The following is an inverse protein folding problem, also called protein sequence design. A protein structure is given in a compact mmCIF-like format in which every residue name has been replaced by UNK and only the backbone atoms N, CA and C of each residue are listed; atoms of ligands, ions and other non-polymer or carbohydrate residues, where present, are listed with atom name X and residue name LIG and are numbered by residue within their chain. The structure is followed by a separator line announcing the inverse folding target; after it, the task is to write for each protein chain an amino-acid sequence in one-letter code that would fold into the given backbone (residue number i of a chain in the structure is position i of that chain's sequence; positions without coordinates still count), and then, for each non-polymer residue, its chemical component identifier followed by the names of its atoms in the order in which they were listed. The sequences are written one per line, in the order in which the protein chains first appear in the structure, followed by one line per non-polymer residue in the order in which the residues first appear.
data_IF_294470522209
#
_entry.id   IF_294470522209
#
_cell.length_a   1.000
_cell.length_b   1.000
_cell.length_c   1.000
_cell.angle_alpha   90.00
_cell.angle_beta   90.00
_cell.angle_gamma   90.00
#
_symmetry.space_group_name_H-M   'P 1'
#
loop_
_entity.id
_entity.type
_entity.pdbx_description
1 polymer ?
#
# COMPACT_ATOMS: atom_id res chain seq x y z
N UNK A 1 34.57 28.30 27.25
CA UNK A 1 33.05 28.53 27.13
C UNK A 1 32.01 29.45 26.01
N UNK A 2 31.74 28.83 25.17
CA UNK A 2 31.39 29.66 24.09
C UNK A 2 30.00 29.78 24.54
N UNK A 3 29.49 31.73 24.11
CA UNK A 3 28.43 32.08 24.63
C UNK A 3 27.51 31.68 23.75
N UNK A 4 26.23 31.04 23.79
CA UNK A 4 25.09 30.36 23.62
C UNK A 4 24.55 31.34 22.36
N UNK A 5 23.93 31.26 21.30
CA UNK A 5 23.67 32.17 20.04
C UNK A 5 23.19 30.91 19.24
N UNK A 6 22.26 31.75 18.56
CA UNK A 6 21.76 31.07 16.94
C UNK A 6 22.46 31.36 16.01
N UNK A 7 23.80 30.49 15.21
CA UNK A 7 24.62 30.17 14.51
C UNK A 7 23.60 30.16 12.87
N UNK A 8 23.74 30.97 11.93
CA UNK A 8 23.23 30.54 10.89
C UNK A 8 24.83 30.65 9.82
N UNK A 9 24.99 29.07 9.38
CA UNK A 9 25.71 29.10 8.01
C UNK A 9 25.40 28.58 6.68
N UNK A 10 25.57 29.29 6.05
CA UNK A 10 25.51 28.95 4.79
C UNK A 10 26.31 27.65 3.51
N UNK A 11 25.46 26.58 3.33
CA UNK A 11 26.29 25.83 2.85
C UNK A 11 25.83 26.09 1.22
N UNK A 12 27.09 26.37 0.93
CA UNK A 12 27.13 26.35 -0.86
C UNK A 12 27.13 25.11 -1.71
N UNK A 13 26.52 24.81 -2.23
CA UNK A 13 26.41 23.58 -3.34
C UNK A 13 25.15 22.73 -3.13
N UNK A 14 23.78 23.08 -2.57
CA UNK A 14 22.82 22.70 -2.05
C UNK A 14 21.54 23.67 -3.00
N UNK A 15 22.23 23.98 -4.25
CA UNK A 15 20.36 24.29 -5.23
C UNK A 15 20.05 23.35 -5.98
N UNK A 16 19.63 22.13 -5.30
CA UNK A 16 19.13 21.09 -5.38
C UNK A 16 18.41 20.35 -4.88
N UNK A 17 16.69 20.52 -4.78
CA UNK A 17 16.13 20.49 -3.54
C UNK A 17 16.36 19.97 -2.33
N UNK A 18 15.89 20.67 -1.50
CA UNK A 18 15.57 20.46 0.04
C UNK A 18 14.14 19.92 -0.18
N UNK A 19 14.23 18.76 -0.50
CA UNK A 19 12.85 17.77 -0.38
C UNK A 19 13.30 17.73 1.26
N UNK A 20 12.20 18.35 1.85
CA UNK A 20 12.21 18.03 3.55
C UNK A 20 11.09 16.21 2.85
N UNK A 21 12.16 15.92 3.41
CA UNK A 21 11.07 14.32 3.18
C UNK A 21 9.87 14.09 3.78
N UNK A 22 9.09 13.75 3.28
CA UNK A 22 7.42 14.27 3.68
C UNK A 22 7.65 12.84 4.33
N UNK A 23 6.96 12.94 5.93
CA UNK A 23 7.26 11.46 6.46
C UNK A 23 5.94 11.20 6.06
N UNK A 24 5.10 11.27 5.09
CA UNK A 24 4.22 10.54 4.46
C UNK A 24 5.01 9.37 2.77
N UNK A 25 5.68 9.65 2.96
CA UNK A 25 6.51 9.14 1.46
C UNK A 25 7.33 7.84 1.71
N UNK A 26 7.17 7.54 3.08
CA UNK A 26 8.29 5.94 3.78
C UNK A 26 7.09 4.58 3.04
N UNK A 27 7.79 4.18 2.54
CA UNK A 27 6.98 2.96 1.87
C UNK A 27 8.20 2.05 2.27
N UNK A 28 7.63 0.58 2.67
CA UNK A 28 8.07 -0.84 2.77
C UNK A 28 7.31 -2.00 1.54
N UNK A 29 8.76 -3.03 1.66
CA UNK A 29 8.23 -3.53 0.65
C UNK A 29 8.61 -5.23 1.40
N UNK A 30 8.06 -5.94 1.59
CA UNK A 30 7.38 -7.25 2.24
C UNK A 30 7.65 -8.05 1.48
N UNK A 31 8.90 -9.07 0.79
CA UNK A 31 9.01 -10.22 0.17
C UNK A 31 9.07 -11.60 0.93
N UNK A 32 7.78 -11.93 1.09
CA UNK A 32 7.58 -13.72 1.72
C UNK A 32 8.36 -14.69 0.51
N UNK A 33 9.11 -15.20 1.32
CA UNK A 33 10.05 -15.89 0.42
C UNK A 33 9.56 -17.55 1.09
N UNK A 34 8.53 -17.63 1.90
CA UNK A 34 7.87 -19.06 2.31
C UNK A 34 7.72 -20.30 1.16
N UNK A 35 8.00 -20.19 0.14
CA UNK A 35 7.83 -20.69 -1.00
C UNK A 35 9.08 -21.13 -1.70
N UNK A 36 9.77 -20.16 -1.66
CA UNK A 36 11.61 -20.19 -2.07
C UNK A 36 12.17 -20.60 -1.28
N UNK A 37 12.04 -22.58 -1.30
CA UNK A 37 12.98 -22.89 -0.44
C UNK A 37 14.69 -23.06 -0.81
N UNK A 38 15.05 -22.79 -1.70
CA UNK A 38 16.00 -22.35 -2.32
C UNK A 38 16.76 -21.03 -1.80
N UNK A 39 16.02 -19.67 -1.20
CA UNK A 39 16.42 -18.93 -0.51
C UNK A 39 17.10 -19.62 1.09
N UNK A 40 16.71 -20.65 1.17
CA UNK A 40 17.07 -20.99 2.41
C UNK A 40 18.44 -22.08 2.61
N UNK A 41 18.81 -21.92 1.09
CA UNK A 41 19.53 -23.52 0.68
C UNK A 41 21.19 -22.48 0.86
N UNK A 42 21.92 -23.36 1.29
CA UNK A 42 23.56 -22.96 1.41
C UNK A 42 24.02 -22.58 -0.19
N UNK A 43 23.46 -22.59 -1.17
CA UNK A 43 23.81 -21.96 -2.85
C UNK A 43 23.19 -20.62 -3.37
N UNK A 44 22.45 -20.14 -2.72
CA UNK A 44 22.61 -18.43 -2.63
C UNK A 44 23.46 -17.71 -2.53
N UNK A 45 24.56 -17.91 -1.56
CA UNK A 45 25.66 -17.44 -1.08
C UNK A 45 25.48 -16.89 0.63
N UNK A 46 25.58 -17.65 1.44
CA UNK A 46 25.36 -17.70 3.02
C UNK A 46 25.42 -15.94 2.78
N UNK A 47 26.91 -15.41 2.59
CA UNK A 47 26.76 -13.81 3.01
C UNK A 47 25.73 -13.04 2.58
N UNK A 48 24.96 -13.35 1.42
CA UNK A 48 23.69 -12.44 1.07
C UNK A 48 22.60 -13.07 2.13
N UNK A 49 22.52 -13.95 1.97
CA UNK A 49 21.31 -14.51 2.75
C UNK A 49 21.32 -14.00 4.26
N UNK A 50 22.51 -13.86 5.24
CA UNK A 50 22.89 -13.20 6.24
C UNK A 50 22.35 -11.66 6.62
N UNK A 51 22.50 -11.56 5.60
CA UNK A 51 22.02 -10.06 5.68
C UNK A 51 20.64 -9.35 4.67
N UNK A 52 19.92 -10.62 4.09
CA UNK A 52 18.25 -9.83 3.60
C UNK A 52 17.55 -10.53 4.43
N UNK A 53 17.87 -11.86 4.88
CA UNK A 53 16.65 -12.85 5.49
C UNK A 53 16.42 -12.08 7.27
N UNK A 54 15.40 -11.71 7.42
CA UNK A 54 14.93 -11.39 8.50
C UNK A 54 15.41 -10.03 8.82
N UNK A 55 16.36 -9.84 8.20
CA UNK A 55 16.52 -8.07 8.59
C UNK A 55 15.77 -7.05 7.51
N UNK A 56 15.45 -5.73 8.55
CA UNK A 56 14.85 -4.71 7.58
C UNK A 56 15.59 -3.71 6.80
N UNK A 57 15.80 -3.54 5.95
CA UNK A 57 16.74 -2.54 5.21
C UNK A 57 16.58 -1.60 4.59
N UNK A 58 16.81 -0.44 5.06
CA UNK A 58 16.49 0.78 4.45
C UNK A 58 17.39 1.18 3.17
N UNK A 59 16.35 1.14 1.87
CA UNK A 59 16.73 1.62 0.49
C UNK A 59 16.41 3.20 0.07
N UNK A 60 17.68 3.56 -0.52
CA UNK A 60 17.37 5.16 -1.08
C UNK A 60 17.80 5.38 -2.44
N UNK A 61 18.43 4.27 -3.05
CA UNK A 61 18.86 4.39 -4.24
C UNK A 61 18.88 3.00 -4.80
N UNK A 62 18.73 2.95 -6.73
CA UNK A 62 19.35 1.54 -7.41
C UNK A 62 20.58 1.55 -7.07
N UNK A 63 21.75 1.49 -6.59
CA UNK A 63 22.95 1.24 -6.09
C UNK A 63 22.99 0.60 -4.53
N UNK A 64 22.48 1.28 -3.78
CA UNK A 64 22.10 0.57 -2.52
C UNK A 64 21.53 -1.08 -2.98
N UNK A 65 20.78 -1.28 -3.83
CA UNK A 65 20.60 -3.11 -4.13
C UNK A 65 22.14 -4.12 -4.73
N UNK A 66 22.50 -2.97 -5.32
CA UNK A 66 24.07 -3.63 -5.83
C UNK A 66 24.77 -4.20 -4.97
N UNK A 67 25.17 -3.30 -4.09
CA UNK A 67 25.77 -3.56 -2.61
C UNK A 67 25.59 -5.07 -1.74
N UNK A 68 23.94 -4.83 -1.91
CA UNK A 68 23.14 -6.25 -1.33
C UNK A 68 23.29 -7.24 -2.40
N UNK A 69 23.42 -7.31 -3.24
CA UNK A 69 24.07 -8.46 -4.43
C UNK A 69 22.40 -8.46 -5.04
N UNK A 70 21.65 -7.74 -4.44
CA UNK A 70 20.06 -7.99 -5.70
C UNK A 70 20.46 -7.52 -7.07
N UNK A 71 20.31 -7.81 -7.95
CA UNK A 71 20.63 -8.21 -9.46
C UNK A 71 19.43 -7.82 -10.26
N UNK A 72 19.06 -7.25 -11.30
CA UNK A 72 18.36 -7.16 -12.09
C UNK A 72 18.61 -9.16 -13.20
N UNK A 73 16.82 -9.21 -13.59
CA UNK A 73 16.91 -10.38 -14.34
C UNK A 73 18.19 -10.75 -15.25
N UNK A 74 18.64 -12.11 -14.96
CA UNK A 74 20.19 -12.25 -15.83
C UNK A 74 19.95 -13.40 -16.81
N UNK A 75 18.70 -13.96 -16.89
CA UNK A 75 18.66 -15.36 -17.71
C UNK A 75 19.20 -16.65 -16.72
N UNK A 76 19.42 -16.44 -15.39
CA UNK A 76 19.55 -18.07 -14.23
C UNK A 76 18.34 -17.81 -13.58
N UNK A 77 17.31 -18.56 -14.08
CA UNK A 77 16.37 -18.90 -13.26
C UNK A 77 16.32 -19.04 -11.59
N UNK A 78 17.42 -19.65 -10.96
CA UNK A 78 17.01 -19.46 -9.48
C UNK A 78 17.72 -18.03 -8.84
N UNK A 79 18.70 -16.91 -9.69
CA UNK A 79 18.62 -16.06 -9.17
C UNK A 79 17.52 -15.20 -9.69
N UNK A 80 16.99 -14.99 -10.79
CA UNK A 80 16.03 -14.54 -10.98
C UNK A 80 14.68 -14.11 -10.13
N UNK A 81 14.40 -15.44 -9.83
CA UNK A 81 13.09 -15.97 -8.75
C UNK A 81 14.37 -15.23 -7.42
N UNK A 82 14.90 -15.12 -7.23
CA UNK A 82 15.21 -14.69 -5.55
C UNK A 82 15.47 -12.70 -5.70
N UNK A 83 16.10 -12.73 -6.71
CA UNK A 83 16.59 -11.21 -6.67
C UNK A 83 16.46 -10.60 -7.84
N UNK A 84 15.86 -11.17 -9.25
CA UNK A 84 15.25 -10.22 -10.23
C UNK A 84 13.75 -9.60 -10.08
N UNK A 85 13.00 -10.78 -9.14
CA UNK A 85 11.47 -10.16 -9.07
C UNK A 85 11.61 -9.00 -8.01
N UNK A 86 12.46 -8.81 -6.92
CA UNK A 86 12.77 -8.35 -6.22
C UNK A 86 13.28 -7.01 -6.43
N UNK A 87 14.38 -6.78 -7.54
CA UNK A 87 14.70 -5.48 -8.35
C UNK A 87 14.13 -5.30 -9.13
N UNK A 88 13.08 -5.81 -9.73
CA UNK A 88 12.26 -5.22 -11.00
C UNK A 88 11.18 -4.47 -9.91
N UNK A 89 10.46 -4.73 -8.96
CA UNK A 89 9.73 -4.01 -8.06
C UNK A 89 10.46 -3.28 -7.74
N UNK A 90 11.00 -2.88 -7.09
CA UNK A 90 12.37 -1.92 -6.21
C UNK A 90 12.34 -0.70 -7.67
N UNK A 91 13.14 -0.94 -9.22
CA UNK A 91 13.44 -0.54 -9.54
C UNK A 91 11.84 0.25 -10.30
N UNK A 92 10.75 -0.07 -10.34
CA UNK A 92 9.77 0.35 -10.50
C UNK A 92 9.17 1.82 -9.41
N UNK A 93 9.69 1.32 -8.26
CA UNK A 93 9.23 2.10 -7.46
C UNK A 93 10.12 3.48 -7.58
N UNK A 94 11.79 3.37 -7.47
CA UNK A 94 12.16 4.54 -7.86
C UNK A 94 12.04 5.56 -9.31
N UNK A 95 11.29 4.29 -10.25
CA UNK A 95 10.83 4.97 -11.32
C UNK A 95 10.23 5.55 -11.85
N UNK A 96 9.36 5.45 -10.81
CA UNK A 96 7.79 6.09 -10.76
C UNK A 96 7.57 7.23 -9.97
N UNK A 97 8.51 6.85 -8.71
CA UNK A 97 8.11 8.15 -7.53
C UNK A 97 8.88 9.41 -7.82
N UNK A 98 10.23 8.93 -8.07
CA UNK A 98 11.38 10.02 -8.13
C UNK A 98 12.04 9.39 -7.01
N UNK A 99 13.24 10.50 -6.61
CA UNK A 99 13.99 11.05 -6.02
C UNK A 99 13.31 11.50 -3.97
N UNK A 100 12.16 11.37 -3.91
CA UNK A 100 11.98 11.71 -2.44
C UNK A 100 11.37 10.87 -1.75
N UNK A 101 11.13 9.39 -1.86
CA UNK A 101 10.95 8.00 -1.27
C UNK A 101 11.92 7.73 -0.80
N UNK A 102 11.73 6.93 0.43
CA UNK A 102 12.24 5.80 1.62
C UNK A 102 11.95 4.76 1.05
N UNK A 103 12.34 2.96 0.83
CA UNK A 103 11.93 2.60 0.76
C UNK A 103 12.36 1.52 1.82
N UNK A 104 11.69 0.99 2.82
CA UNK A 104 12.55 -0.02 4.03
C UNK A 104 12.10 -1.65 2.92
N UNK A 105 12.66 -2.43 2.85
CA UNK A 105 12.78 -3.82 2.49
C UNK A 105 12.67 -4.92 3.67
N UNK A 106 12.07 -5.56 3.54
CA UNK A 106 12.92 -7.47 4.28
C UNK A 106 12.38 -8.94 3.13
N UNK A 107 12.90 -10.16 3.86
CA UNK A 107 12.93 -10.99 3.11
C UNK A 107 12.30 -11.40 4.60
N UNK A 108 11.22 -12.61 4.17
CA UNK A 108 10.70 -13.30 5.65
C UNK A 108 10.11 -14.33 5.11
N UNK A 109 9.97 -15.31 5.65
CA UNK A 109 9.31 -16.46 5.79
C UNK A 109 7.79 -15.93 6.55
N UNK A 110 6.85 -15.69 5.86
CA UNK A 110 5.75 -15.69 6.23
C UNK A 110 4.79 -16.46 6.17
N UNK A 111 5.22 -18.11 5.78
CA UNK A 111 4.16 -19.16 5.75
C UNK A 111 3.48 -19.75 7.35
N UNK A 112 4.20 -19.25 8.25
CA UNK A 112 3.20 -19.42 9.49
C UNK A 112 2.40 -18.15 10.26
N UNK A 113 2.95 -17.46 9.92
CA UNK A 113 2.47 -15.92 10.44
C UNK A 113 3.23 -14.75 9.32
N UNK A 114 2.56 -13.77 10.11
CA UNK A 114 2.74 -12.22 9.68
C UNK A 114 3.92 -11.04 10.34
N UNK A 115 4.25 -11.73 11.55
CA UNK A 115 5.03 -10.97 12.50
C UNK A 115 5.97 -9.88 11.52
N UNK A 116 6.47 -10.17 10.35
CA UNK A 116 7.09 -9.50 9.66
C UNK A 116 7.04 -8.33 9.88
N UNK A 117 5.63 -7.92 9.14
CA UNK A 117 5.19 -7.01 9.46
C UNK A 117 5.16 -5.69 10.61
N UNK A 118 5.14 -6.81 11.49
CA UNK A 118 5.57 -5.61 12.73
C UNK A 118 6.83 -5.48 13.30
N UNK A 119 7.69 -6.17 12.61
CA UNK A 119 9.26 -6.37 12.72
C UNK A 119 9.42 -4.89 12.34
N UNK A 120 9.18 -5.06 10.65
CA UNK A 120 9.50 -3.63 9.77
C UNK A 120 8.68 -2.58 10.13
N UNK A 121 7.57 -2.07 10.96
CA UNK A 121 7.12 -1.35 11.29
C UNK A 121 8.19 -0.75 12.71
N UNK A 122 8.15 -1.82 13.31
CA UNK A 122 9.09 -1.54 14.28
C UNK A 122 10.44 -0.68 14.15
N UNK A 123 11.11 -1.29 13.38
CA UNK A 123 12.57 -1.15 12.82
C UNK A 123 12.48 0.31 12.17
N UNK A 124 11.41 0.63 11.48
CA UNK A 124 11.14 2.27 11.04
C UNK A 124 10.64 2.85 11.37
N UNK A 125 10.55 2.66 12.99
CA UNK A 125 10.37 3.33 14.07
C UNK A 125 8.93 4.36 14.13
N UNK A 126 7.58 2.89 13.89
CA UNK A 126 6.22 3.58 13.03
C UNK A 126 6.21 4.31 11.82
N UNK A 127 7.56 4.84 11.17
CA UNK A 127 7.27 5.69 9.90
C UNK A 127 6.50 5.12 8.97
N UNK A 128 6.80 3.95 8.53
CA UNK A 128 6.11 3.17 7.53
C UNK A 128 4.22 3.58 7.10
N UNK A 129 4.17 3.77 5.96
CA UNK A 129 2.92 4.50 5.92
C UNK A 129 2.11 4.07 4.93
N UNK A 130 2.78 3.00 3.96
CA UNK A 130 2.06 1.97 2.71
C UNK A 130 3.27 0.70 3.04
N UNK A 131 2.68 -0.35 3.30
CA UNK A 131 3.57 -1.39 2.93
C UNK A 131 2.70 -2.32 1.44
N UNK A 132 4.37 -2.84 0.83
CA UNK A 132 3.94 -3.76 -0.27
C UNK A 132 3.81 -4.94 0.15
N UNK A 133 3.20 -6.20 -0.08
CA UNK A 133 3.38 -7.42 0.26
C UNK A 133 3.50 -8.12 -0.71
N UNK A 134 4.67 -9.03 -0.88
CA UNK A 134 4.56 -9.49 -2.22
C UNK A 134 4.50 -11.46 -1.44
N UNK A 135 3.59 -12.25 -2.14
CA UNK A 135 4.18 -13.46 -1.95
C UNK A 135 3.43 -14.45 -2.61
N UNK A 136 3.82 -15.44 -2.90
CA UNK A 136 3.49 -16.16 -3.96
C UNK A 136 2.58 -17.38 -3.30
N UNK A 137 2.33 -17.25 -1.92
CA UNK A 137 1.03 -18.05 -1.25
C UNK A 137 -0.21 -17.76 -1.78
N UNK A 138 -1.08 -18.82 -1.90
CA UNK A 138 -2.67 -18.57 -2.85
C UNK A 138 -3.19 -17.78 -1.85
N UNK A 139 -3.81 -16.26 -2.41
CA UNK A 139 -4.73 -15.70 -2.20
C UNK A 139 -6.10 -16.24 -1.72
N UNK A 140 -6.51 -17.31 -2.46
CA UNK A 140 -7.81 -18.20 -2.40
C UNK A 140 -7.62 -19.26 -2.27
N UNK A 141 -8.09 -19.77 -1.14
CA UNK A 141 -8.74 -20.87 -0.80
C UNK A 141 -10.14 -21.70 -0.35
N UNK A 142 -9.51 -22.46 -1.11
CA UNK A 142 -11.30 -23.79 -1.16
C UNK A 142 -11.42 -23.88 -0.30
N UNK A 143 -12.84 -23.97 0.77
CA UNK A 143 -12.87 -24.25 1.86
C UNK A 143 -14.39 -25.12 1.48
N UNK A 144 -14.75 -25.46 0.53
CA UNK A 144 -15.67 -26.25 0.12
C UNK A 144 -15.61 -26.58 -0.86
N UNK A 145 -15.06 -28.13 -1.27
CA UNK A 145 -15.22 -28.71 -2.93
C UNK A 145 -16.61 -28.74 -3.83
N UNK A 146 -17.56 -29.08 -3.12
CA UNK A 146 -18.64 -29.36 -3.43
C UNK A 146 -19.43 -28.28 -3.74
N UNK A 147 -19.42 -27.35 -2.75
CA UNK A 147 -19.89 -25.78 -2.84
C UNK A 147 -19.28 -24.78 -3.86
N UNK A 148 -17.94 -24.87 -3.74
CA UNK A 148 -16.92 -24.02 -5.03
C UNK A 148 -16.59 -23.26 -3.85
N UNK A 149 -16.90 -22.68 -2.46
CA UNK A 149 -16.59 -21.60 -2.12
C UNK A 149 -14.99 -21.43 -1.84
N UNK A 150 -15.02 -20.25 -1.64
CA UNK A 150 -13.36 -20.03 -1.33
C UNK A 150 -12.98 -19.05 -0.24
N UNK A 151 -12.03 -19.12 0.84
CA UNK A 151 -12.07 -17.91 1.66
C UNK A 151 -10.35 -17.22 1.08
N UNK A 152 -10.39 -15.92 1.45
CA UNK A 152 -9.50 -14.96 1.38
C UNK A 152 -8.86 -14.56 3.01
N UNK A 153 -8.49 -15.76 3.60
CA UNK A 153 -7.61 -15.92 4.97
C UNK A 153 -6.73 -14.77 5.01
N UNK A 154 -5.54 -14.57 3.94
CA UNK A 154 -4.71 -14.13 3.59
C UNK A 154 -5.00 -12.52 3.96
N UNK A 155 -6.09 -11.89 3.39
CA UNK A 155 -6.79 -10.61 3.90
C UNK A 155 -7.06 -10.29 4.93
N UNK A 156 -7.29 -11.08 5.59
CA UNK A 156 -7.82 -11.64 6.72
C UNK A 156 -6.90 -11.35 8.20
N UNK A 157 -5.29 -11.75 7.87
CA UNK A 157 -4.54 -11.92 8.66
C UNK A 157 -4.08 -10.66 8.77
N UNK A 158 -3.67 -9.94 7.62
CA UNK A 158 -2.55 -8.82 7.22
C UNK A 158 -3.47 -7.82 7.59
N UNK A 159 -5.32 -7.64 7.64
CA UNK A 159 -5.64 -6.76 8.20
C UNK A 159 -5.96 -6.63 10.19
N UNK A 160 -5.49 -7.97 10.27
CA UNK A 160 -5.47 -7.64 12.16
C UNK A 160 -4.04 -7.44 12.25
N UNK A 161 -3.03 -7.59 11.65
CA UNK A 161 -1.56 -7.19 11.79
C UNK A 161 -1.69 -5.61 11.57
N UNK A 162 -2.06 -4.97 10.69
CA UNK A 162 -2.24 -3.80 10.34
C UNK A 162 -3.17 -3.13 11.34
N UNK A 163 -4.18 -3.95 12.11
CA UNK A 163 -5.15 -3.07 12.99
C UNK A 163 -4.06 -3.06 14.47
N UNK A 164 -3.50 -3.72 14.54
CA UNK A 164 -2.96 -4.22 15.68
C UNK A 164 -1.78 -2.87 15.53
N UNK A 165 -0.82 -2.55 14.58
CA UNK A 165 -0.65 -1.88 14.79
C UNK A 165 -0.98 -0.13 14.61
N UNK A 166 -1.89 -0.33 14.03
CA UNK A 166 -2.72 1.32 14.32
C UNK A 166 -3.40 1.61 16.11
N UNK A 167 -3.05 0.47 16.03
CA UNK A 167 -3.78 0.62 18.20
C UNK A 167 -2.57 0.53 18.83
N UNK A 168 -1.46 0.48 18.46
CA UNK A 168 0.25 0.96 18.97
C UNK A 168 0.61 2.45 18.15
N UNK A 169 -0.40 3.10 17.33
CA UNK A 169 -0.12 4.58 17.07
C UNK A 169 0.91 4.28 15.80
N UNK A 170 0.92 3.21 15.05
CA UNK A 170 1.68 3.14 13.87
C UNK A 170 1.29 3.03 12.48
N UNK A 171 0.00 3.48 12.38
CA UNK A 171 -1.26 3.19 11.17
C UNK A 171 -0.40 2.89 9.97
N UNK A 172 -0.39 1.63 9.46
CA UNK A 172 0.00 1.56 7.86
C UNK A 172 -1.15 1.12 7.17
N UNK A 173 -1.13 1.37 5.71
CA UNK A 173 -1.97 0.95 4.90
C UNK A 173 -1.19 -0.37 3.93
N UNK A 174 -1.56 -1.60 3.75
CA UNK A 174 -1.21 -2.62 3.07
C UNK A 174 -1.72 -3.03 1.90
N UNK A 175 -1.25 -2.91 1.11
CA UNK A 175 -1.01 -3.47 -0.48
C UNK A 175 -0.65 -5.05 -0.60
N UNK A 176 -1.58 -6.04 -0.76
CA UNK A 176 -1.30 -7.43 -1.08
C UNK A 176 -1.10 -7.34 -2.62
N UNK A 177 0.03 -8.19 -3.10
CA UNK A 177 0.34 -8.41 -4.64
C UNK A 177 -0.51 -9.87 -4.66
N UNK A 178 -1.72 -10.08 -5.26
CA UNK A 178 -2.09 -11.44 -5.47
C UNK A 178 -1.52 -12.15 -6.22
N UNK A 179 -0.45 -13.16 -6.07
CA UNK A 179 0.11 -13.59 -7.16
C UNK A 179 -0.43 -15.70 -7.69
N UNK A 180 -1.61 -15.42 -7.58
CA UNK A 180 -2.34 -16.37 -7.70
C UNK A 180 -3.36 -16.77 -8.82
N UNK A 181 -2.70 -17.60 -10.05
CA UNK A 181 -2.95 -17.99 -11.37
C UNK A 181 -4.09 -19.33 -10.93
N UNK A 182 -4.05 -19.96 -9.45
CA UNK A 182 -4.38 -21.36 -8.91
C UNK A 182 -5.14 -21.24 -7.91
N UNK A 183 -6.57 -22.01 -7.76
CA UNK A 183 -6.78 -22.00 -6.41
C UNK A 183 -6.07 -23.40 -5.49
N UNK A 184 -5.59 -22.83 -4.19
CA UNK A 184 -5.05 -23.73 -3.78
C UNK A 184 -6.19 -24.81 -3.02
N UNK A 185 -6.47 -26.21 -3.52
CA UNK A 185 -7.11 -26.96 -3.16
C UNK A 185 -6.74 -28.16 -1.86
N UNK A 186 -7.53 -28.97 -1.50
CA UNK A 186 -7.10 -29.56 -0.08
C UNK A 186 -6.09 -30.92 -0.70
N UNK A 187 -6.54 -31.10 -1.98
CA UNK A 187 -5.75 -32.19 -2.54
C UNK A 187 -4.85 -31.24 -3.71
N UNK A 188 -3.38 -31.71 -3.43
CA UNK A 188 -2.44 -31.06 -4.53
C UNK A 188 -3.11 -30.59 -5.68
N UNK A 189 -4.20 -31.36 -5.88
CA UNK A 189 -4.36 -30.78 -7.80
C UNK A 189 -4.57 -29.29 -7.86
N UNK A 190 -3.86 -28.78 -9.08
CA UNK A 190 -4.07 -27.19 -8.99
C UNK A 190 -5.30 -26.95 -10.18
N UNK A 191 -6.27 -26.25 -9.55
CA UNK A 191 -7.22 -25.63 -10.85
C UNK A 191 -7.76 -24.47 -11.05
N UNK A 192 -7.92 -24.24 -11.95
CA UNK A 192 -7.84 -23.01 -12.84
C UNK A 192 -8.81 -22.33 -12.73
N UNK A 193 -8.86 -21.11 -12.31
CA UNK A 193 -9.85 -20.08 -11.50
C UNK A 193 -10.66 -19.25 -12.77
N UNK A 194 -11.94 -20.11 -12.29
CA UNK A 194 -13.26 -19.41 -13.55
C UNK A 194 -13.20 -17.61 -12.68
N UNK A 195 -13.19 -16.61 -13.43
CA UNK A 195 -13.83 -15.31 -13.14
C UNK A 195 -15.14 -15.52 -12.29
N UNK A 196 -15.86 -15.90 -12.79
CA UNK A 196 -17.40 -15.84 -12.52
C UNK A 196 -17.20 -16.24 -10.79
N UNK A 197 -15.95 -17.18 -10.41
CA UNK A 197 -16.21 -17.83 -9.04
C UNK A 197 -15.04 -17.30 -8.39
N UNK A 198 -14.35 -16.22 -8.43
CA UNK A 198 -13.71 -15.15 -7.83
C UNK A 198 -14.51 -15.07 -6.27
N UNK A 199 -14.06 -14.30 -5.51
CA UNK A 199 -14.70 -14.47 -4.15
C UNK A 199 -14.31 -12.87 -4.26
N UNK A 200 -15.27 -11.75 -3.64
CA UNK A 200 -14.73 -10.76 -2.96
C UNK A 200 -14.21 -11.04 -2.03
N UNK A 201 -12.88 -9.04 -2.33
CA UNK A 201 -12.14 -9.13 -1.12
C UNK A 201 -12.32 -8.02 -0.82
N UNK A 202 -13.99 -7.74 -0.26
CA UNK A 202 -14.73 -7.00 0.33
C UNK A 202 -15.33 -7.56 1.66
N UNK A 203 -14.44 -7.45 2.65
CA UNK A 203 -14.80 -8.26 3.70
C UNK A 203 -14.49 -7.53 4.88
N UNK A 204 -14.84 -5.60 4.67
CA UNK A 204 -14.42 -5.32 5.73
C UNK A 204 -13.05 -4.92 6.37
N UNK A 205 -12.25 -5.39 5.71
CA UNK A 205 -10.53 -4.78 5.77
C UNK A 205 -10.10 -3.43 5.40
N UNK A 206 -10.48 -2.81 5.75
CA UNK A 206 -10.05 -0.91 5.30
C UNK A 206 -8.32 -1.16 5.41
N UNK A 207 -7.65 -1.68 5.90
CA UNK A 207 -6.33 -1.59 5.87
C UNK A 207 -4.84 -2.46 4.55
N UNK A 208 -6.57 -2.83 4.22
CA UNK A 208 -5.66 -3.48 2.99
C UNK A 208 -6.28 -3.42 1.68
N UNK A 209 -5.45 -3.79 0.88
CA UNK A 209 -5.92 -3.40 -0.56
C UNK A 209 -5.18 -4.79 -1.46
N UNK A 210 -6.10 -5.53 -2.57
CA UNK A 210 -5.57 -6.42 -3.29
C UNK A 210 -5.21 -6.38 -4.50
N UNK A 211 -4.01 -6.55 -4.93
CA UNK A 211 -3.53 -5.78 -6.10
C UNK A 211 -3.75 -7.18 -7.22
N UNK A 212 -4.08 -7.41 -8.36
CA UNK A 212 -4.06 -8.59 -9.43
C UNK A 212 -4.25 -8.21 -10.92
N UNK A 213 -3.36 -9.36 -11.05
CA UNK A 213 -2.43 -9.21 -12.87
C UNK A 213 -1.33 -8.09 -12.60
N UNK A 214 -1.23 -8.39 -13.50
CA UNK A 214 0.82 -7.99 -14.22
C UNK A 214 0.81 -6.65 -15.13
N UNK A 215 1.72 -6.08 -15.44
CA UNK A 215 2.12 -5.54 -16.21
C UNK A 215 2.98 -6.53 -17.57
N UNK A 216 3.11 -5.90 -18.51
CA UNK A 216 3.70 -6.96 -19.28
C UNK A 216 4.72 -6.21 -19.93
N UNK A 217 6.04 -5.94 -20.02
CA UNK A 217 7.10 -5.50 -19.93
C UNK A 217 8.08 -6.89 -20.77
N UNK A 218 9.66 -6.29 -21.25
CA UNK A 218 10.40 -6.95 -21.32
C UNK A 218 10.95 -8.02 -20.41
N UNK A 219 10.98 -7.25 -19.46
CA UNK A 219 11.73 -8.24 -18.20
C UNK A 219 10.59 -9.39 -17.92
N UNK A 220 9.44 -8.94 -17.46
CA UNK A 220 8.23 -10.18 -17.09
C UNK A 220 8.50 -11.09 -18.54
N UNK A 221 7.87 -10.75 -19.85
CA UNK A 221 8.43 -11.62 -20.41
C UNK A 221 9.38 -12.38 -20.36
N UNK A 222 10.32 -11.92 -20.61
CA UNK A 222 11.88 -12.89 -20.19
C UNK A 222 11.58 -14.33 -19.05
N UNK A 223 11.12 -13.42 -17.98
CA UNK A 223 11.32 -14.15 -16.57
C UNK A 223 10.46 -15.24 -16.95
N UNK A 224 9.13 -14.85 -17.83
CA UNK A 224 7.74 -15.78 -18.23
C UNK A 224 8.59 -17.07 -19.04
N UNK A 225 8.90 -16.54 -19.84
CA UNK A 225 10.18 -17.53 -21.29
C UNK A 225 10.99 -18.79 -20.70
N UNK A 226 11.51 -18.02 -19.43
CA UNK A 226 12.79 -18.57 -18.61
C UNK A 226 12.21 -19.98 -17.70
N UNK A 227 10.80 -18.96 -16.81
CA UNK A 227 10.40 -19.97 -16.20
C UNK A 227 8.41 -20.60 -16.38
N UNK A 228 8.53 -21.21 -17.40
CA UNK A 228 6.97 -21.48 -17.30
C UNK A 228 5.83 -21.48 -16.39
N UNK A 229 6.96 -21.69 -15.24
CA UNK A 229 6.32 -22.03 -14.15
C UNK A 229 6.25 -20.87 -12.79
N UNK A 230 6.50 -19.89 -13.53
CA UNK A 230 6.70 -18.78 -12.72
C UNK A 230 5.20 -18.02 -12.23
N UNK A 231 5.06 -18.12 -10.94
CA UNK A 231 3.94 -17.59 -10.52
C UNK A 231 4.16 -15.65 -10.78
N UNK A 232 2.78 -15.13 -11.26
CA UNK A 232 2.78 -13.57 -11.82
C UNK A 232 4.02 -12.77 -10.75
N UNK A 233 4.82 -12.07 -12.03
CA UNK A 233 5.11 -11.40 -11.09
C UNK A 233 4.72 -10.33 -10.10
N UNK A 234 3.48 -9.65 -10.52
CA UNK A 234 2.47 -8.59 -10.33
C UNK A 234 3.04 -7.21 -10.71
N UNK A 235 2.14 -5.83 -9.54
CA UNK A 235 2.69 -4.81 -10.10
C UNK A 235 2.69 -3.80 -8.47
N UNK A 236 2.93 -4.36 -7.69
CA UNK A 236 3.14 -3.65 -5.99
C UNK A 236 4.34 -2.95 -5.94
N UNK A 237 5.40 -3.15 -7.16
CA UNK A 237 6.48 -2.04 -7.23
C UNK A 237 6.16 -0.38 -8.06
N UNK A 238 5.25 -0.76 -8.44
CA UNK A 238 4.69 0.34 -9.38
C UNK A 238 3.53 0.98 -8.73
N UNK A 239 2.31 -0.21 -7.73
CA UNK A 239 1.73 0.45 -7.03
C UNK A 239 2.62 1.77 -6.04
N UNK A 240 3.15 1.17 -5.21
CA UNK A 240 3.68 1.79 -4.15
C UNK A 240 4.75 2.76 -4.93
N UNK A 241 5.31 3.03 -5.88
CA UNK A 241 5.66 4.13 -6.49
C UNK A 241 4.66 5.59 -6.79
N UNK A 242 3.68 5.02 -7.54
CA UNK A 242 2.28 5.71 -7.49
C UNK A 242 1.94 6.62 -6.36
N UNK A 243 1.55 5.71 -5.42
CA UNK A 243 1.55 5.91 -3.72
C UNK A 243 1.95 6.90 -3.37
N UNK A 244 3.59 6.85 -3.13
CA UNK A 244 4.58 7.11 -2.75
C UNK A 244 4.53 8.82 -3.79
N UNK A 245 4.92 8.88 -4.56
CA UNK A 245 4.52 9.95 -5.51
C UNK A 245 3.30 11.06 -5.46
N UNK A 246 2.09 9.74 -5.01
CA UNK A 246 0.60 11.17 -4.77
C UNK A 246 1.11 11.38 -3.57
N UNK A 247 0.00 12.94 -3.33
CA UNK A 247 -0.25 13.26 -1.99
C UNK A 247 -1.35 12.44 -1.15
N UNK A 248 -1.91 12.94 -0.08
CA UNK A 248 -2.26 11.68 0.60
C UNK A 248 -3.92 11.77 0.89
N UNK A 249 -4.23 12.57 -0.22
CA UNK A 249 -5.75 12.39 -0.67
C UNK A 249 -5.91 12.48 -2.30
N UNK A 250 -4.68 12.03 -2.91
CA UNK A 250 -4.92 11.77 -4.24
C UNK A 250 -4.99 10.43 -4.19
N UNK A 251 -5.47 9.43 -5.25
CA UNK A 251 -5.57 8.23 -6.10
C UNK A 251 -4.54 8.13 -6.66
N UNK A 252 -3.66 6.70 -6.36
CA UNK A 252 -3.14 6.25 -6.95
C UNK A 252 -3.69 6.37 -8.61
N UNK A 253 -4.70 6.37 -8.91
CA UNK A 253 -5.15 5.50 -9.99
C UNK A 253 -5.24 6.71 -10.85
N UNK A 254 -5.86 7.90 -10.72
CA UNK A 254 -5.54 9.39 -10.95
C UNK A 254 -4.96 9.05 -12.48
N UNK A 255 -5.74 8.83 -13.57
CA UNK A 255 -5.86 8.93 -14.79
C UNK A 255 -4.71 9.81 -15.24
N UNK A 256 -5.09 11.53 -14.87
CA UNK A 256 -4.14 12.33 -15.73
C UNK A 256 -2.45 12.74 -15.22
N UNK A 257 -2.19 11.91 -13.72
CA UNK A 257 -1.30 11.99 -13.35
C UNK A 257 -0.33 10.18 -13.51
N UNK A 258 -0.95 9.38 -13.54
CA UNK A 258 -0.48 8.05 -13.44
C UNK A 258 -0.62 7.33 -14.55
N UNK A 259 0.09 7.41 -15.75
CA UNK A 259 0.18 6.80 -17.09
C UNK A 259 1.54 6.19 -17.10
N UNK A 260 0.89 5.02 -16.54
CA UNK A 260 1.89 3.93 -16.76
C UNK A 260 2.62 2.89 -18.20
N UNK A 261 2.00 3.53 -19.61
CA UNK A 261 2.25 2.69 -20.37
C UNK A 261 3.82 3.08 -20.63
N UNK A 262 4.53 3.86 -20.16
CA UNK A 262 5.86 3.74 -20.42
C UNK A 262 6.76 2.49 -19.76
N UNK A 263 6.06 2.28 -18.27
CA UNK A 263 6.55 0.94 -17.59
C UNK A 263 5.68 -0.51 -18.13
N UNK A 264 4.72 -0.33 -18.64
CA UNK A 264 3.90 -1.57 -18.84
C UNK A 264 3.43 -1.54 -20.39
N UNK A 265 3.94 -1.69 -21.84
CA UNK A 265 3.18 -2.02 -22.89
C UNK A 265 1.95 -2.33 -23.54
N UNK A 266 1.52 -3.47 -22.48
CA UNK A 266 0.65 -4.09 -22.61
C UNK A 266 0.51 -4.95 -20.75
N UNK A 267 -0.77 -5.23 -20.99
CA UNK A 267 -1.26 -6.28 -19.29
C UNK A 267 -1.61 -7.30 -19.26
N UNK A 268 -1.81 -7.58 -18.38
CA UNK A 268 -2.31 -9.24 -18.01
C UNK A 268 -2.89 -9.64 -16.75
N UNK A 269 -3.88 -10.12 -16.76
CA UNK A 269 -4.50 -10.64 -15.18
C UNK A 269 -3.91 -11.02 -14.38
N UNK A 270 -2.92 -12.29 -14.51
CA UNK A 270 -2.59 -13.16 -13.59
C UNK A 270 -2.74 -14.13 -13.47
N UNK A 271 -4.11 -14.57 -14.16
CA UNK A 271 -4.90 -15.69 -13.65
C UNK A 271 -6.16 -15.83 -14.36
N UNK A 272 -7.13 -16.98 -14.46
CA UNK A 272 -7.74 -16.93 -15.20
C UNK A 272 -7.58 -18.68 -16.10
N UNK A 273 -7.83 -18.09 -17.60
CA UNK A 273 -8.02 -19.28 -18.27
C UNK A 273 -6.49 -19.49 -18.88
N UNK A 274 -6.01 -20.77 -17.60
CA UNK A 274 -4.09 -20.31 -17.68
C UNK A 274 -3.72 -21.55 -18.49
N UNK A 275 -3.26 -21.34 -19.66
CA UNK A 275 -3.03 -22.69 -20.65
C UNK A 275 -1.41 -23.50 -20.06
N UNK A 276 -2.18 -24.68 -19.86
CA UNK A 276 -1.34 -25.64 -19.35
C UNK A 276 -0.88 -26.22 -20.45
N UNK A 277 0.60 -26.52 -19.93
CA UNK A 277 1.46 -27.41 -21.41
C UNK A 277 0.86 -28.66 -20.86
N UNK A 278 1.29 -30.21 -21.27
CA UNK A 278 1.67 -31.11 -21.44
C UNK A 278 2.14 -31.96 -20.32
N UNK A 279 2.97 -30.50 -19.28
CA UNK A 279 3.32 -31.29 -17.93
C UNK A 279 2.63 -30.64 -16.90
N UNK A 280 1.30 -30.23 -17.30
CA UNK A 280 0.37 -29.18 -16.30
C UNK A 280 0.70 -27.85 -15.95
N UNK A 281 2.53 -27.44 -16.21
CA UNK A 281 2.67 -26.11 -16.28
C UNK A 281 1.81 -24.90 -17.05
N UNK A 282 2.29 -23.91 -16.09
CA UNK A 282 1.66 -22.78 -16.22
C UNK A 282 2.47 -22.44 -17.68
N UNK A 283 1.99 -21.80 -18.64
CA UNK A 283 2.46 -21.18 -19.92
C UNK A 283 1.89 -19.94 -20.25
N UNK A 284 0.53 -19.33 -20.00
CA UNK A 284 -0.05 -18.28 -20.19
C UNK A 284 -0.99 -17.77 -19.14
N UNK A 285 -1.31 -16.86 -18.38
CA UNK A 285 -2.52 -16.46 -17.88
C UNK A 285 -3.37 -15.41 -19.04
N UNK A 286 -4.79 -15.01 -18.47
CA UNK A 286 -5.46 -14.28 -19.50
C UNK A 286 -5.31 -13.05 -19.39
N UNK A 287 -5.37 -12.65 -20.97
CA UNK A 287 -4.61 -11.23 -21.22
C UNK A 287 -5.95 -10.58 -20.64
N UNK A 288 -5.38 -9.21 -20.89
CA UNK A 288 -6.69 -7.84 -19.97
C UNK A 288 -7.91 -7.69 -21.82
N UNK A 289 -6.77 -7.80 -22.71
CA UNK A 289 -7.57 -7.73 -24.18
C UNK A 289 -8.37 -8.77 -24.78
N UNK A 290 -8.80 -9.65 -23.56
CA UNK A 290 -9.48 -11.10 -23.90
C UNK A 290 -10.54 -10.76 -22.89
N UNK A 291 -10.89 -10.00 -21.96
CA UNK A 291 -12.36 -9.45 -21.06
C UNK A 291 -13.01 -8.64 -21.64
N UNK A 292 -13.89 -8.81 -21.34
CA UNK A 292 -15.48 -7.73 -21.38
C UNK A 292 -15.44 -6.94 -20.67
N UNK A 293 -16.44 -6.02 -20.73
CA UNK A 293 -16.68 -4.57 -19.77
C UNK A 293 -17.55 -5.43 -18.58
N UNK A 294 -17.83 -6.48 -18.77
CA UNK A 294 -18.96 -7.43 -17.67
C UNK A 294 -18.34 -7.97 -16.72
N UNK A 295 -17.09 -8.76 -17.36
CA UNK A 295 -16.23 -9.27 -16.22
C UNK A 295 -15.25 -8.18 -15.73
N UNK A 296 -14.50 -7.23 -16.52
CA UNK A 296 -13.81 -6.04 -15.90
C UNK A 296 -14.89 -5.43 -14.01
N UNK A 297 -15.98 -5.14 -15.03
CA UNK A 297 -16.91 -4.87 -13.32
C UNK A 297 -17.41 -5.48 -12.10
N UNK A 298 -17.05 -7.02 -13.20
CA UNK A 298 -17.47 -7.68 -11.88
C UNK A 298 -16.07 -7.87 -11.07
N UNK A 299 -14.88 -7.87 -11.46
CA UNK A 299 -14.04 -7.51 -10.96
C UNK A 299 -14.10 -6.22 -9.73
N UNK A 300 -14.16 -5.67 -10.59
CA UNK A 300 -13.89 -3.72 -9.70
C UNK A 300 -15.25 -3.77 -8.46
N UNK A 301 -16.36 -4.63 -8.70
CA UNK A 301 -17.30 -4.79 -7.83
C UNK A 301 -17.27 -5.36 -6.64
N UNK A 302 -15.87 -6.47 -6.47
CA UNK A 302 -15.37 -7.51 -6.05
C UNK A 302 -14.24 -7.02 -5.13
N UNK A 303 -14.03 -5.70 -5.26
CA UNK A 303 -12.82 -4.69 -4.56
C UNK A 303 -11.32 -5.28 -5.09
N UNK A 304 -11.32 -5.73 -6.18
CA UNK A 304 -10.33 -5.86 -6.79
C UNK A 304 -9.01 -4.83 -7.12
N UNK A 305 -8.11 -4.19 -7.36
CA UNK A 305 -6.92 -3.38 -8.32
C UNK A 305 -6.29 -3.98 -9.33
N UNK A 306 -6.50 -3.99 -10.04
CA UNK A 306 -6.00 -4.32 -11.55
C UNK A 306 -5.25 -2.98 -12.86
N UNK A 307 -4.69 -3.21 -13.43
CA UNK A 307 -4.43 -2.55 -14.45
C UNK A 307 -5.19 -2.32 -15.78
N UNK A 308 -5.44 -1.28 -16.21
CA UNK A 308 -6.75 -1.01 -17.28
C UNK A 308 -6.26 -0.12 -18.51
N UNK A 309 -6.87 -0.18 -19.47
CA UNK A 309 -6.83 0.67 -20.27
C UNK A 309 -8.08 1.92 -20.95
N UNK A 310 -8.50 2.54 -21.36
CA UNK A 310 -9.45 3.14 -21.56
C UNK A 310 -9.69 3.28 -22.91
N UNK A 311 -10.65 2.71 -23.34
CA UNK A 311 -10.93 3.25 -24.49
C UNK A 311 -11.22 4.97 -24.81
N UNK A 312 -10.58 5.16 -26.17
CA UNK A 312 -10.37 6.51 -26.20
C UNK A 312 -9.07 7.28 -26.29
N UNK A 313 -8.56 6.84 -24.94
CA UNK A 313 -6.83 6.96 -24.95
C UNK A 313 -5.91 5.91 -25.73
N UNK A 314 -5.59 6.12 -26.67
CA UNK A 314 -4.71 5.33 -27.46
C UNK A 314 -3.63 4.87 -26.84
N UNK A 315 -2.89 5.50 -25.81
CA UNK A 315 -1.86 5.15 -25.08
C UNK A 315 -1.56 5.38 -23.22
N UNK A 316 -2.48 4.41 -23.09
CA UNK A 316 -2.42 4.55 -21.27
C UNK A 316 -2.62 3.53 -20.44
N UNK A 317 -1.99 2.83 -19.78
CA UNK A 317 -2.52 2.00 -18.84
C UNK A 317 -2.15 2.93 -17.46
N UNK A 318 -3.22 2.24 -16.58
CA UNK A 318 -3.52 3.04 -15.04
C UNK A 318 -3.75 1.61 -14.23
N UNK A 319 -4.05 1.82 -12.66
CA UNK A 319 -5.25 1.54 -12.02
C UNK A 319 -6.27 1.37 -12.37
N UNK A 320 -6.98 0.19 -11.89
CA UNK A 320 -8.85 0.67 -12.24
C UNK A 320 -8.89 1.59 -11.21
N UNK A 321 -8.89 1.46 -9.57
CA UNK A 321 -9.14 2.47 -8.52
C UNK A 321 -8.19 2.27 -7.55
N UNK A 322 -8.25 2.68 -6.48
CA UNK A 322 -7.52 2.74 -5.43
C UNK A 322 -8.65 2.51 -4.08
N UNK A 323 -8.98 1.40 -3.94
CA UNK A 323 -9.68 0.51 -3.09
C UNK A 323 -9.04 0.20 -2.34
N UNK A 324 -10.12 -0.07 -0.87
CA UNK A 324 -9.49 -1.13 -0.11
C UNK A 324 -10.55 -2.28 -0.11
N UNK A 325 -10.31 -3.35 0.73
CA UNK A 325 -11.33 -4.24 0.64
C UNK A 325 -12.58 -3.98 1.95
N UNK A 326 -12.84 -2.77 1.88
CA UNK A 326 -13.92 -2.36 2.56
C UNK A 326 -14.91 -1.39 1.67
N UNK A 327 -16.32 -1.51 2.35
CA UNK A 327 -16.84 -0.44 1.26
C UNK A 327 -17.61 0.32 2.42
N UNK A 328 -16.67 0.89 3.57
CA UNK A 328 -17.33 1.44 4.22
C UNK A 328 -16.79 3.26 4.08
N UNK A 329 -16.54 4.07 5.21
CA UNK A 329 -15.83 5.19 5.20
C UNK A 329 -14.61 5.47 4.67
N UNK A 330 -13.57 4.61 5.16
CA UNK A 330 -12.49 4.13 4.49
C UNK A 330 -12.12 2.74 3.37
N UNK A 331 -13.25 3.33 2.06
CA UNK A 331 -12.93 2.36 0.85
C UNK A 331 -11.86 2.48 -0.04
N UNK A 332 -11.09 3.66 0.58
CA UNK A 332 -9.94 4.26 -0.64
C UNK A 332 -8.79 4.60 -0.03
N UNK A 333 -7.56 4.09 -0.57
CA UNK A 333 -6.12 4.04 0.60
C UNK A 333 -6.37 5.60 0.38
N UNK A 334 -6.25 6.52 -0.44
CA UNK A 334 -6.32 7.73 -0.22
C UNK A 334 -7.09 8.54 0.91
N UNK A 335 -8.13 8.08 1.33
CA UNK A 335 -8.93 8.52 3.02
C UNK A 335 -8.58 7.49 3.53
N UNK A 336 -7.86 6.33 3.57
CA UNK A 336 -6.83 5.91 5.24
C UNK A 336 -5.58 6.59 5.37
N UNK A 337 -4.56 7.08 4.27
CA UNK A 337 -3.42 7.63 4.43
C UNK A 337 -4.06 9.17 4.94
N UNK A 338 -5.06 10.01 4.70
CA UNK A 338 -5.52 11.09 4.79
C UNK A 338 -5.79 10.92 6.76
N UNK A 339 -6.43 10.06 6.99
CA UNK A 339 -6.98 9.71 8.35
C UNK A 339 -5.69 9.74 9.17
N UNK A 340 -4.70 8.74 8.27
CA UNK A 340 -3.56 7.87 9.45
C UNK A 340 -2.23 9.44 9.85
N UNK A 341 -2.32 10.32 8.62
CA UNK A 341 -1.53 11.68 8.57
C UNK A 341 -1.70 12.38 9.83
N UNK A 342 -3.26 12.84 9.96
CA UNK A 342 -4.36 13.33 10.70
C UNK A 342 -3.53 12.71 12.05
N UNK A 343 -4.01 11.88 12.02
CA UNK A 343 -3.86 10.64 13.31
C UNK A 343 -2.23 10.61 14.02
N UNK A 344 -1.31 10.79 13.11
CA UNK A 344 0.05 11.50 13.71
C UNK A 344 -0.11 12.22 13.85
N UNK A 345 0.06 13.53 12.82
CA UNK A 345 0.18 14.71 13.23
C UNK A 345 -0.21 14.98 14.52
N UNK A 346 -1.67 14.89 14.71
CA UNK A 346 -2.14 15.06 15.91
C UNK A 346 -1.55 14.63 17.42
N UNK A 347 -1.52 13.67 17.37
CA UNK A 347 -0.97 12.72 18.29
C UNK A 347 0.62 13.41 18.28
N UNK A 348 1.61 13.96 17.55
CA UNK A 348 2.94 14.38 17.68
C UNK A 348 2.71 15.65 18.53
N UNK A 349 1.43 16.29 17.99
CA UNK A 349 1.63 18.18 18.92
C UNK A 349 0.74 17.79 20.16
N UNK A 350 0.28 16.80 20.34
CA UNK A 350 -0.38 16.27 21.99
C UNK A 350 0.67 15.88 22.91
N UNK A 351 1.93 14.77 22.05
CA UNK A 351 2.46 13.96 23.09
C UNK A 351 3.42 15.26 24.05
N UNK A 352 3.93 16.13 23.73
CA UNK A 352 4.93 16.85 24.76
C UNK A 352 3.75 17.04 26.40
N UNK A 353 2.45 17.36 26.12
CA UNK A 353 1.44 17.48 27.06
C UNK A 353 0.92 16.35 28.06
N UNK A 354 1.42 14.91 27.61
CA UNK A 354 1.18 14.01 28.44
C UNK A 354 1.93 14.20 29.79
N UNK A 355 1.35 13.58 31.12
CA UNK A 355 1.36 13.52 31.96
C UNK A 355 1.81 15.28 32.76
N UNK A 356 1.57 16.23 32.10
CA UNK A 356 1.19 17.77 31.86
C UNK A 356 0.79 18.11 33.40
N UNK A 357 1.21 19.36 34.14
CA UNK A 357 -0.36 19.71 34.96
C UNK A 357 -1.30 20.50 34.56
N UNK A 358 -2.13 20.13 34.76
CA UNK A 358 -3.66 20.72 34.15
C UNK A 358 -3.94 21.82 35.21
N UNK A 359 -4.46 22.39 35.26
CA UNK A 359 -5.71 23.72 36.05
C UNK A 359 -6.84 23.42 36.04
N UNK A 360 -7.46 23.17 36.95
CA UNK A 360 -8.97 22.53 37.20
C UNK A 360 -9.73 23.96 37.84
N UNK A 361 -11.20 23.97 37.49
CA UNK A 361 -11.84 25.10 38.16
C UNK A 361 -11.83 24.72 39.63
N UNK A 362 -11.44 25.38 40.74
CA UNK A 362 -12.08 25.04 42.05
C UNK A 362 -13.56 24.78 42.44
N UNK A 363 -14.28 25.25 41.53
CA UNK A 363 -15.64 25.32 42.15
C UNK A 363 -16.65 24.22 41.19
N UNK A 364 -15.36 23.59 40.44
CA UNK A 364 -16.64 22.45 39.13
C UNK A 364 -15.68 21.26 39.34
N UNK A 365 -14.16 21.03 39.93
CA UNK A 365 -13.02 19.82 39.21
C UNK A 365 -12.86 19.88 38.10
N UNK A 366 -13.72 21.16 36.81
CA UNK A 366 -13.24 20.62 35.45
C UNK A 366 -12.58 21.23 35.20
N UNK A 367 -11.72 20.89 33.66
CA UNK A 367 -10.86 21.47 33.44
C UNK A 367 -10.75 22.99 32.86
N UNK A 368 -10.25 24.05 33.07
CA UNK A 368 -10.08 25.29 33.01
C UNK A 368 -11.00 25.77 31.74
N UNK A 369 -12.12 26.98 30.80
CA UNK A 369 -12.04 27.15 29.59
C UNK A 369 -10.39 27.41 28.90
N UNK A 370 -9.49 28.13 29.79
CA UNK A 370 -8.36 28.25 29.06
C UNK A 370 -7.76 27.45 28.36
N UNK A 371 -7.52 26.19 29.22
CA UNK A 371 -7.04 24.81 28.77
C UNK A 371 -7.62 24.06 27.98
N UNK A 372 -8.79 24.06 28.06
CA UNK A 372 -9.98 23.45 26.77
C UNK A 372 -9.34 24.65 25.20
N UNK A 373 -9.57 25.70 25.64
CA UNK A 373 -9.06 26.46 24.34
C UNK A 373 -7.90 26.45 23.80
N UNK A 374 -7.08 25.91 24.39
CA UNK A 374 -5.19 25.61 24.25
C UNK A 374 -5.36 24.31 23.34
N UNK A 375 -6.01 22.91 23.81
CA UNK A 375 -6.03 22.34 23.23
C UNK A 375 -6.77 22.10 22.20
N UNK A 376 -8.17 22.73 22.02
CA UNK A 376 -8.84 23.01 20.47
C UNK A 376 -7.87 23.84 19.80
N UNK A 377 -7.32 24.67 20.17
CA UNK A 377 -6.41 25.11 19.37
C UNK A 377 -5.23 24.47 18.81
N UNK A 378 -4.27 23.40 19.35
CA UNK A 378 -3.50 22.84 18.88
C UNK A 378 -3.78 21.57 17.81
N UNK A 379 -5.13 20.89 18.35
CA UNK A 379 -5.49 20.28 17.00
C UNK A 379 -6.13 20.95 15.78
N UNK A 380 -6.73 22.21 16.00
CA UNK A 380 -7.01 22.80 14.89
C UNK A 380 -6.12 23.33 13.83
N UNK A 381 -5.13 23.95 14.71
CA UNK A 381 -3.99 24.40 14.04
C UNK A 381 -3.02 23.27 12.77
N UNK A 382 -3.00 22.28 13.36
CA UNK A 382 -2.77 20.64 12.32
C UNK A 382 -3.96 20.58 11.44
N UNK A 383 -4.85 20.92 11.73
CA UNK A 383 -6.21 20.62 11.03
C UNK A 383 -6.34 21.83 9.91
N UNK A 384 -5.94 22.76 10.59
CA UNK A 384 -6.08 24.03 9.48
C UNK A 384 -4.59 24.02 8.56
N UNK A 385 -3.68 23.17 8.72
CA UNK A 385 -2.51 23.31 7.99
C UNK A 385 -2.69 22.41 6.50
N UNK A 386 -3.77 20.93 7.45
CA UNK A 386 -4.03 20.18 6.33
C UNK A 386 -5.31 20.50 5.47
N UNK A 387 -6.18 21.47 5.80
CA UNK A 387 -6.56 21.88 4.91
C UNK A 387 -6.32 22.85 4.02
N UNK A 388 -5.60 24.15 4.47
CA UNK A 388 -4.15 25.14 3.30
C UNK A 388 -4.04 24.27 2.82
N UNK A 389 -3.48 22.90 2.87
CA UNK A 389 -2.83 21.74 1.87
C UNK A 389 -3.95 21.32 1.07
N UNK A 390 -5.00 21.61 0.94
CA UNK A 390 -5.78 20.67 -0.05
C UNK A 390 -6.10 19.23 0.54
N UNK A 391 -5.41 18.71 1.32
CA UNK A 391 -5.74 17.71 1.77
C UNK A 391 -7.05 17.18 2.50
N UNK A 392 -7.88 18.23 3.04
CA UNK A 392 -9.03 17.54 3.69
C UNK A 392 -9.90 19.11 3.36
N UNK A 393 -11.45 18.81 3.30
CA UNK A 393 -11.60 20.05 2.63
C UNK A 393 -12.70 20.69 4.00
N UNK A 394 -12.91 20.04 5.38
CA UNK A 394 -13.22 20.41 6.46
C UNK A 394 -12.60 19.57 7.99
N UNK A 395 -12.71 20.31 8.87
CA UNK A 395 -12.98 19.91 10.09
C UNK A 395 -13.61 20.34 11.29
N UNK A 396 -14.07 19.39 12.28
CA UNK A 396 -14.32 19.67 13.38
C UNK A 396 -13.71 18.87 14.27
N UNK A 397 -13.19 19.85 15.66
CA UNK A 397 -12.50 19.99 16.84
C UNK A 397 -13.70 19.73 18.48
N UNK A 398 -14.15 19.11 19.25
CA UNK A 398 -14.62 19.63 20.21
C UNK A 398 -13.92 18.58 21.73
N UNK A 399 -14.17 19.37 22.48
CA UNK A 399 -13.70 19.11 23.81
C UNK A 399 -14.97 19.47 24.67
N UNK A 400 -15.20 18.14 25.55
CA UNK A 400 -16.41 18.28 26.35
C UNK A 400 -15.98 19.25 27.36
N UNK A 401 -16.27 20.19 27.75
CA UNK A 401 -16.03 21.21 29.11
C UNK A 401 -16.53 20.74 30.65
N UNK A 402 -17.32 19.38 30.72
CA UNK A 402 -17.83 18.92 31.54
C UNK A 402 -16.71 17.58 32.00
N UNK A 403 -15.84 17.20 31.65
CA UNK A 403 -14.83 16.56 31.87
C UNK A 403 -13.62 16.82 33.54
N UNK A 404 -14.37 15.44 33.94
CA UNK A 404 -13.74 15.58 35.15
C UNK A 404 -12.24 14.64 35.26
N UNK A 405 -11.47 15.80 34.59
CA UNK A 405 -9.48 14.98 34.63
C UNK A 405 -9.45 14.42 35.91
N UNK A 406 -9.68 15.52 37.33
CA UNK A 406 -8.95 14.88 38.45
C UNK A 406 -9.57 13.63 38.63
N UNK A 407 -10.53 13.33 38.14
CA UNK A 407 -11.14 11.84 38.91
C UNK A 407 -11.07 10.20 37.43
N UNK A 408 -10.85 11.08 36.89
CA UNK A 408 -10.21 10.02 35.24
C UNK A 408 -8.85 9.68 34.55
N UNK A 409 -8.22 10.95 35.19
CA UNK A 409 -7.03 11.19 34.51
C UNK A 409 -6.62 10.94 33.29
N UNK A 410 -7.51 11.48 32.72
CA UNK A 410 -7.69 11.59 30.69
C UNK A 410 -8.59 12.82 30.84
N UNK A 411 -8.07 13.31 29.65
CA UNK A 411 -8.36 14.26 28.64
C UNK A 411 -9.21 13.61 27.47
N UNK A 412 -10.46 13.83 26.62
CA UNK A 412 -10.57 13.39 25.23
C UNK A 412 -10.72 14.59 24.56
N UNK A 413 -10.30 14.47 23.65
CA UNK A 413 -10.35 15.19 22.72
C UNK A 413 -11.33 14.60 21.24
N UNK A 414 -12.29 15.18 20.33
CA UNK A 414 -12.91 14.65 19.31
C UNK A 414 -12.67 15.33 18.52
N UNK A 415 -12.20 14.77 17.32
CA UNK A 415 -12.01 15.16 15.82
C UNK A 415 -12.78 14.41 14.70
N UNK A 416 -13.54 15.43 13.68
CA UNK A 416 -13.58 14.36 12.44
C UNK A 416 -13.09 15.41 11.57
N UNK A 417 -13.03 14.89 10.23
CA UNK A 417 -12.26 15.27 9.33
C UNK A 417 -13.51 15.10 8.13
N UNK A 418 -13.80 16.12 7.03
CA UNK A 418 -14.13 15.92 5.60
C UNK A 418 -13.26 15.55 4.68
N UNK A 419 -13.16 14.72 4.17
CA UNK A 419 -12.13 14.26 3.25
C UNK A 419 -12.23 14.84 1.77
N UNK A 420 -11.29 14.75 1.46
CA UNK A 420 -11.75 15.80 -0.40
C UNK A 420 -12.76 14.68 -1.33
N UNK A 421 -12.85 14.87 -2.37
CA UNK A 421 -13.86 13.23 -3.00
C UNK A 421 -13.18 13.37 -4.11
N UNK A 422 -12.97 11.95 -4.33
CA UNK A 422 -12.25 11.35 -5.84
C UNK A 422 -13.59 11.05 -6.38
N UNK A 423 -13.51 11.47 -7.45
CA UNK A 423 -14.73 11.48 -8.57
C UNK A 423 -14.40 9.88 -9.51
N UNK A 424 -14.60 8.88 -9.03
CA UNK A 424 -14.13 7.43 -9.70
C UNK A 424 -15.45 6.91 -10.74
N UNK A 425 -16.01 7.81 -11.05
CA UNK A 425 -17.13 7.41 -11.93
C UNK A 425 -17.63 8.61 -12.70
N UNK A 426 -18.12 8.98 -13.63
CA UNK A 426 -18.27 10.34 -14.17
C UNK A 426 -19.45 10.18 -14.95
N UNK A 427 -20.48 10.33 -14.66
CA UNK A 427 -21.67 9.98 -15.88
C UNK A 427 -21.91 11.33 -16.32
N UNK A 428 -22.48 11.57 -17.37
CA UNK A 428 -22.63 12.61 -18.64
C UNK A 428 -24.06 12.32 -19.15
N UNK A 429 -25.15 13.12 -19.14
CA UNK A 429 -26.11 12.55 -19.75
C UNK A 429 -26.46 13.41 -20.75
N UNK A 430 -26.41 12.39 -22.09
CA UNK A 430 -26.63 13.67 -23.19
C UNK A 430 -27.99 13.63 -23.85
N UNK A 431 -28.53 14.38 -25.03
CA UNK A 431 -30.01 14.52 -25.27
C UNK A 431 -30.23 15.20 -26.37
N UNK A 432 -30.54 14.95 -27.53
CA UNK A 432 -31.10 16.06 -28.69
C UNK A 432 -32.21 17.04 -28.27
N UNK A 433 -31.73 18.52 -28.62
CA UNK A 433 -33.13 19.07 -28.36
C UNK A 433 -33.30 19.78 -29.24
N UNK A 434 -34.72 19.90 -30.19
CA UNK A 434 -35.01 20.94 -31.37
C UNK A 434 -34.64 22.28 -31.01
N UNK A 435 -34.93 22.25 -29.87
CA UNK A 435 -34.19 23.83 -29.45
C UNK A 435 -33.43 24.51 -28.41
N UNK A 436 -32.49 24.91 -28.30
CA UNK A 436 -31.62 25.79 -27.39
C UNK A 436 -32.52 26.83 -26.44
N UNK A 437 -32.91 26.29 -25.44
CA UNK A 437 -33.57 27.05 -24.60
C UNK A 437 -32.43 28.15 -23.73
#
# INVERSE_FOLDING_TARGET
MALGGVFMSDTDGNIGTSSTTSTEKVTGLLFDISKQAKFFEEGAGLAVKDKLQGNVIEINSMDDLKELGITAYSGDTEKDLLFGIPYYHINHFFGIQGSAGRLFIMFADCGVDWNAIEQMQRAAHGMINQLGVWTEQSLWKQTDPEAETYSIDLVTDLQSKAASLADENAPLSILLCANSAVIATAEESVKKVELGKIPTCVINARFVSVLLGQGLDADVSAMQLANPNLTPVGNIGAALGCIASASVQESFAWVNKFNLIGYFPDIEMGFGDVTLNSEDKLTSTLKYSSLNKIQLDDLDDKGYIFLCKYSGLESGVFFSKDQTCSNGDYRTVARNRTIHKSRRAVRNALLPYVNSPLKVDPSTGYLSSAKITMFQNIVSDILTTMQNNEEISGFSVTIDKNQNVLKNDTLIIKYSLVPVGVASRIEVVEGLALTNK
#
